data_IF_630675512121
#
_entry.id   IF_630675512121
#
_cell.length_a   1.000
_cell.length_b   1.000
_cell.length_c   1.000
_cell.angle_alpha   90.00
_cell.angle_beta   90.00
_cell.angle_gamma   90.00
#
_symmetry.space_group_name_H-M   'P 1'
#
loop_
_entity.id
_entity.type
_entity.pdbx_description
1 polymer ?
#
# COMPACT_ATOMS: atom_id res chain seq x y z
N UNK A 1 0.45 9.17 0.14
CA UNK A 1 0.46 11.02 -0.49
C UNK A 1 0.27 12.00 0.02
N UNK A 2 -0.74 12.78 1.16
CA UNK A 2 -0.65 14.05 1.86
C UNK A 2 0.36 13.92 2.78
N UNK A 3 1.29 12.89 3.21
CA UNK A 3 1.85 12.82 4.05
C UNK A 3 3.23 13.58 3.67
N UNK A 4 3.92 12.73 2.79
CA UNK A 4 5.13 13.45 2.07
C UNK A 4 4.76 14.47 0.91
N UNK A 5 3.65 14.77 1.24
CA UNK A 5 3.41 16.17 -0.06
C UNK A 5 4.66 17.58 -0.17
N UNK A 6 4.81 17.78 -1.31
CA UNK A 6 5.62 18.88 -1.61
C UNK A 6 7.22 18.67 -0.98
N UNK A 7 7.33 16.75 -0.70
CA UNK A 7 9.04 16.45 -0.26
C UNK A 7 8.84 17.39 1.51
N UNK A 8 8.06 18.03 1.62
CA UNK A 8 7.18 18.32 3.31
C UNK A 8 8.38 19.32 3.28
N UNK A 9 8.16 20.40 1.96
CA UNK A 9 8.52 21.58 2.28
C UNK A 9 8.09 22.72 2.59
N UNK A 10 6.61 22.30 2.75
CA UNK A 10 5.58 23.01 3.14
C UNK A 10 4.98 22.19 4.15
N UNK A 11 4.19 22.94 4.84
CA UNK A 11 3.78 22.52 6.23
C UNK A 11 2.17 21.71 5.65
N UNK A 12 2.55 20.44 6.88
CA UNK A 12 0.50 19.72 6.24
C UNK A 12 -0.40 20.30 6.94
N UNK A 13 -1.51 20.59 6.31
CA UNK A 13 -3.16 20.96 6.29
C UNK A 13 -3.83 20.23 7.97
N UNK A 14 -3.02 19.52 8.33
CA UNK A 14 -3.51 18.22 9.19
C UNK A 14 -2.42 17.85 10.62
N UNK A 15 -2.92 17.47 11.46
CA UNK A 15 -2.57 17.19 12.94
C UNK A 15 -1.76 15.99 12.73
N UNK A 16 -2.69 14.91 12.29
CA UNK A 16 -2.37 13.16 12.14
C UNK A 16 -3.09 12.79 10.94
N UNK A 17 -1.94 11.69 10.83
CA UNK A 17 -2.76 10.77 9.47
C UNK A 17 -3.15 9.21 9.91
N UNK A 18 -4.09 8.83 9.35
CA UNK A 18 -4.67 7.12 9.71
C UNK A 18 -4.90 6.69 8.00
N UNK A 19 -3.80 5.50 7.98
CA UNK A 19 -3.97 4.78 7.06
C UNK A 19 -4.33 3.44 6.98
N UNK A 20 -5.40 3.00 6.53
CA UNK A 20 -5.98 1.65 6.74
C UNK A 20 -5.40 1.26 4.90
N UNK A 21 -5.13 0.09 4.90
CA UNK A 21 -4.65 -1.36 3.93
C UNK A 21 -3.65 -0.35 2.64
N UNK A 22 -2.60 0.12 3.48
CA UNK A 22 -1.17 0.85 2.78
C UNK A 22 -1.35 2.74 3.36
N UNK A 23 0.39 2.32 2.75
CA UNK A 23 0.52 4.17 2.92
C UNK A 23 1.17 4.90 2.10
N UNK A 24 2.22 4.21 1.19
CA UNK A 24 2.29 4.68 0.06
C UNK A 24 1.59 3.48 -1.47
N UNK A 25 1.57 4.26 -2.19
CA UNK A 25 1.06 3.23 -3.23
C UNK A 25 2.18 3.20 -4.14
N UNK A 26 1.88 1.82 -4.47
CA UNK A 26 2.72 0.92 -5.58
C UNK A 26 2.75 1.30 -6.50
N UNK A 27 3.99 1.13 -7.22
CA UNK A 27 3.62 1.22 -8.88
C UNK A 27 3.30 3.06 -9.46
N UNK A 28 3.63 3.44 -8.84
CA UNK A 28 3.73 5.06 -8.74
C UNK A 28 4.67 5.72 -9.86
N UNK A 29 5.43 4.96 -9.91
CA UNK A 29 6.98 5.18 -11.06
C UNK A 29 6.21 4.84 -12.47
N UNK A 30 5.25 3.72 -12.73
CA UNK A 30 4.91 3.07 -13.75
C UNK A 30 3.97 4.10 -14.92
N UNK A 31 3.91 4.12 -16.05
CA UNK A 31 3.31 4.72 -17.29
C UNK A 31 2.26 4.54 -16.94
N UNK A 32 1.23 3.89 -16.32
CA UNK A 32 0.16 3.06 -16.35
C UNK A 32 -0.72 4.15 -17.00
N UNK A 33 -0.88 5.53 -15.88
CA UNK A 33 -1.87 6.45 -15.85
C UNK A 33 -1.65 7.29 -16.98
N UNK A 34 -0.30 7.35 -17.35
CA UNK A 34 0.09 8.19 -18.81
C UNK A 34 -0.67 7.04 -19.70
N UNK A 35 -0.73 6.09 -20.39
CA UNK A 35 -1.14 4.98 -20.82
C UNK A 35 -2.09 4.97 -20.89
N UNK A 36 -2.72 4.67 -20.01
CA UNK A 36 -4.24 4.84 -20.05
C UNK A 36 -5.26 6.29 -20.72
N UNK A 37 -4.59 7.36 -20.36
CA UNK A 37 -4.79 8.61 -20.69
C UNK A 37 -5.03 9.02 -22.28
N UNK A 38 -3.53 7.79 -22.59
CA UNK A 38 -3.74 8.27 -24.26
C UNK A 38 -4.25 7.40 -24.93
N UNK A 39 -4.45 6.50 -24.38
CA UNK A 39 -5.27 5.09 -25.00
C UNK A 39 -7.25 5.26 -25.59
N UNK A 40 -7.23 6.15 -24.06
CA UNK A 40 -8.61 7.00 -24.09
C UNK A 40 -8.89 7.82 -25.06
N UNK A 41 -7.37 8.91 -25.16
CA UNK A 41 -7.98 9.84 -26.04
C UNK A 41 -7.48 9.47 -27.77
N UNK A 42 -7.06 8.69 -27.91
CA UNK A 42 -6.88 7.96 -29.24
C UNK A 42 -8.66 7.46 -29.82
N UNK A 43 -8.81 6.36 -28.48
CA UNK A 43 -10.30 5.96 -28.55
C UNK A 43 -11.16 7.01 -28.79
N UNK A 44 -11.53 8.26 -28.18
CA UNK A 44 -11.89 9.23 -28.32
C UNK A 44 -11.71 10.17 -29.38
N UNK A 45 -10.76 9.96 -30.22
CA UNK A 45 -10.25 10.74 -31.44
C UNK A 45 -9.91 11.92 -31.03
N UNK A 46 -9.08 12.18 -29.95
CA UNK A 46 -8.72 13.82 -29.47
C UNK A 46 -6.92 13.73 -29.82
N UNK A 47 -6.95 12.87 -30.94
CA UNK A 47 -5.62 12.87 -31.90
C UNK A 47 -4.26 13.32 -30.78
N UNK A 48 -4.46 12.30 -29.66
CA UNK A 48 -2.96 12.09 -29.25
C UNK A 48 -1.98 11.80 -29.46
N UNK A 49 -0.23 12.05 -29.45
CA UNK A 49 0.59 12.04 -30.78
C UNK A 49 1.32 10.75 -30.25
N UNK A 50 1.33 10.40 -28.81
CA UNK A 50 2.07 9.28 -27.80
C UNK A 50 1.64 9.65 -26.37
N UNK A 51 2.10 8.27 -25.86
CA UNK A 51 1.76 8.29 -24.62
C UNK A 51 1.95 9.15 -23.12
N UNK A 52 2.92 10.48 -23.80
CA UNK A 52 2.97 11.52 -22.30
C UNK A 52 2.13 12.71 -23.14
N UNK A 53 1.77 13.01 -24.32
CA UNK A 53 1.00 14.09 -24.66
C UNK A 53 -0.12 14.66 -23.80
N UNK A 54 -0.11 15.34 -23.47
CA UNK A 54 -0.52 15.89 -22.73
C UNK A 54 -0.94 17.57 -23.28
N UNK A 55 -0.98 17.36 -24.89
CA UNK A 55 -1.10 18.77 -25.21
C UNK A 55 -2.42 19.47 -25.38
N UNK A 56 -2.64 20.44 -25.15
CA UNK A 56 -3.76 21.44 -24.59
C UNK A 56 -4.99 21.38 -25.68
N UNK A 57 -5.23 20.88 -26.83
CA UNK A 57 -5.94 20.40 -27.74
C UNK A 57 -6.66 19.03 -27.09
N UNK A 58 -5.46 18.03 -27.05
CA UNK A 58 -6.17 16.30 -26.52
C UNK A 58 -6.81 16.75 -25.11
N UNK A 59 -6.32 17.63 -24.58
CA UNK A 59 -7.14 17.68 -22.84
C UNK A 59 -8.16 18.63 -23.08
N UNK A 60 -8.65 19.50 -24.01
CA UNK A 60 -9.63 20.28 -24.21
C UNK A 60 -11.06 19.84 -25.47
N UNK A 61 -10.36 18.64 -25.97
CA UNK A 61 -10.98 17.80 -27.08
C UNK A 61 -11.64 16.61 -25.84
N UNK A 62 -11.27 16.32 -24.73
CA UNK A 62 -11.21 14.93 -23.80
C UNK A 62 -12.35 15.83 -22.65
N UNK A 63 -11.87 17.09 -22.59
CA UNK A 63 -13.01 18.25 -21.76
C UNK A 63 -13.99 18.49 -22.38
N UNK A 64 -14.30 18.32 -23.73
CA UNK A 64 -15.97 18.26 -24.68
C UNK A 64 -16.56 17.51 -24.65
N UNK A 65 -16.01 15.97 -23.81
CA UNK A 65 -16.90 14.80 -24.43
C UNK A 65 -18.40 14.84 -23.43
N UNK A 66 -19.05 14.37 -23.25
CA UNK A 66 -20.37 13.39 -22.50
C UNK A 66 -19.39 12.65 -21.66
N UNK A 67 -19.62 12.55 -20.23
CA UNK A 67 -19.37 11.76 -18.40
C UNK A 67 -19.45 10.38 -19.26
N UNK A 68 -20.76 9.96 -19.97
CA UNK A 68 -20.76 8.42 -20.59
C UNK A 68 -20.51 8.14 -21.51
N UNK A 69 -19.97 8.98 -22.51
CA UNK A 69 -18.82 8.55 -23.16
C UNK A 69 -17.70 8.32 -23.06
N UNK A 70 -16.55 9.48 -21.82
CA UNK A 70 -15.03 8.80 -21.47
C UNK A 70 -15.49 7.46 -20.51
N UNK A 71 -16.77 7.66 -19.83
CA UNK A 71 -16.42 6.40 -18.96
C UNK A 71 -17.03 4.88 -19.70
N UNK A 72 -17.69 4.78 -20.71
CA UNK A 72 -17.72 4.09 -21.96
C UNK A 72 -16.42 3.59 -22.60
N UNK A 73 -15.81 4.54 -23.29
CA UNK A 73 -14.37 4.28 -23.67
C UNK A 73 -13.36 3.99 -22.31
N UNK A 74 -13.46 3.80 -21.44
CA UNK A 74 -12.33 3.76 -19.84
C UNK A 74 -12.80 2.03 -19.90
N UNK A 75 -14.21 2.06 -19.99
CA UNK A 75 -14.99 0.71 -19.39
C UNK A 75 -14.14 -0.66 -20.52
N UNK A 76 -14.29 0.45 -21.96
CA UNK A 76 -13.58 -0.57 -23.14
C UNK A 76 -12.10 -0.91 -23.20
N UNK A 77 -11.24 -0.21 -22.25
CA UNK A 77 -9.96 -0.08 -22.20
C UNK A 77 -9.58 -1.05 -20.81
N UNK A 78 -10.76 -0.55 -19.92
CA UNK A 78 -10.07 -1.79 -18.63
C UNK A 78 -10.36 -3.59 -18.97
N UNK A 79 -11.54 -3.34 -19.35
CA UNK A 79 -12.23 -4.83 -19.59
C UNK A 79 -11.33 -6.05 -20.22
N UNK A 80 -10.56 -6.04 -21.13
CA UNK A 80 -9.52 -6.73 -21.81
C UNK A 80 -8.53 -7.30 -20.50
N UNK A 81 -8.10 -6.19 -19.74
CA UNK A 81 -6.84 -6.31 -19.12
C UNK A 81 -6.79 -6.79 -17.92
N UNK A 82 -8.19 -7.23 -17.45
CA UNK A 82 -8.85 -7.22 -15.98
C UNK A 82 -7.81 -8.73 -15.51
N UNK A 83 -7.24 -9.60 -16.62
CA UNK A 83 -6.60 -10.86 -16.10
C UNK A 83 -4.95 -10.49 -15.11
N UNK A 84 -5.01 -9.09 -15.76
CA UNK A 84 -3.23 -8.44 -15.61
C UNK A 84 -3.01 -7.42 -14.86
N UNK A 85 -4.71 -6.63 -14.72
CA UNK A 85 -4.44 -5.31 -13.19
C UNK A 85 -5.63 -5.82 -12.76
N UNK A 86 -5.13 -4.89 -11.40
CA UNK A 86 -6.41 -5.08 -10.28
C UNK A 86 -7.70 -3.91 -10.52
N UNK A 87 -7.55 -3.48 -12.01
CA UNK A 87 -8.53 -2.11 -12.29
C UNK A 87 -8.01 -1.21 -12.45
N UNK A 88 -6.74 -0.91 -11.50
CA UNK A 88 -6.58 0.76 -11.49
C UNK A 88 -5.59 1.16 -11.78
N UNK A 89 -5.90 1.95 -13.16
CA UNK A 89 -5.10 2.54 -14.24
C UNK A 89 -5.21 4.05 -14.01
N UNK A 90 -5.21 4.99 -12.99
CA UNK A 90 -5.37 6.21 -12.84
C UNK A 90 -4.65 6.88 -11.52
N UNK A 91 -3.75 5.86 -11.17
CA UNK A 91 -2.73 5.91 -10.24
C UNK A 91 -2.08 7.49 -9.94
N UNK A 92 -2.25 7.85 -8.55
CA UNK A 92 -1.14 8.74 -7.95
C UNK A 92 -0.03 8.51 -9.08
N UNK A 93 0.53 10.01 -9.21
CA UNK A 93 2.34 9.67 -10.18
C UNK A 93 3.13 10.63 -9.82
N UNK A 94 4.54 10.51 -10.17
CA UNK A 94 5.00 11.91 -10.00
C UNK A 94 5.02 12.94 -10.45
N UNK A 95 4.44 14.15 -10.34
CA UNK A 95 4.19 15.40 -10.61
C UNK A 95 4.85 16.80 -10.64
N UNK A 96 6.21 16.32 -10.15
CA UNK A 96 7.27 17.35 -9.92
C UNK A 96 6.69 18.78 -8.94
N UNK A 97 5.52 18.50 -8.43
CA UNK A 97 5.28 19.34 -7.26
C UNK A 97 4.54 19.13 -5.97
N UNK A 98 2.94 18.20 -6.33
CA UNK A 98 2.64 17.75 -5.11
C UNK A 98 3.49 16.51 -4.28
N UNK A 99 3.76 15.63 -5.53
CA UNK A 99 4.47 14.57 -5.28
C UNK A 99 5.85 15.00 -6.28
N UNK A 100 6.85 15.24 -5.65
CA UNK A 100 8.38 15.88 -6.20
C UNK A 100 9.41 14.36 -7.03
N UNK A 101 8.66 13.48 -6.09
CA UNK A 101 9.57 12.15 -5.96
C UNK A 101 8.77 10.98 -6.04
N UNK A 102 9.45 10.08 -5.78
CA UNK A 102 8.62 8.92 -5.38
C UNK A 102 8.58 8.58 -3.73
N UNK A 103 7.81 7.51 -3.32
CA UNK A 103 6.78 7.66 -2.20
C UNK A 103 7.98 7.10 -1.50
N UNK A 104 8.78 5.86 -2.07
CA UNK A 104 10.06 5.54 -1.42
C UNK A 104 10.53 6.30 -1.28
N UNK A 105 11.09 6.96 -1.72
CA UNK A 105 12.59 8.03 -2.26
C UNK A 105 12.15 9.62 -1.05
N UNK A 106 10.78 9.88 -1.22
CA UNK A 106 10.53 10.61 -0.06
C UNK A 106 10.63 10.14 1.47
N UNK A 107 10.08 8.90 1.79
CA UNK A 107 10.10 8.16 2.86
C UNK A 107 11.80 7.70 3.43
N UNK A 108 12.29 7.14 2.30
CA UNK A 108 13.76 6.99 2.64
C UNK A 108 14.56 7.98 3.28
N UNK A 109 15.10 9.16 2.41
CA UNK A 109 15.43 10.83 2.63
C UNK A 109 15.05 11.35 4.20
N UNK A 110 13.90 10.74 4.70
CA UNK A 110 12.90 11.17 5.97
C UNK A 110 12.25 13.06 5.38
N UNK A 111 11.99 12.85 4.11
CA UNK A 111 11.35 14.08 3.56
C UNK A 111 9.47 13.89 4.17
N UNK A 112 9.16 14.20 5.61
CA UNK A 112 7.88 13.71 6.40
C UNK A 112 7.79 14.64 7.37
N UNK A 113 6.79 15.29 7.35
CA UNK A 113 6.78 16.05 8.70
C UNK A 113 6.49 15.27 10.15
N UNK A 114 6.75 16.08 11.22
CA UNK A 114 6.80 15.18 12.84
C UNK A 114 5.08 15.60 13.00
N UNK A 115 4.32 14.35 12.57
CA UNK A 115 3.14 14.02 13.18
C UNK A 115 2.92 12.74 13.94
N UNK A 116 1.78 11.99 14.58
CA UNK A 116 1.34 10.99 14.56
C UNK A 116 0.97 10.34 13.94
N UNK A 117 0.93 9.28 13.63
CA UNK A 117 -0.27 8.29 12.56
C UNK A 117 -0.32 7.45 13.14
N UNK A 118 -1.38 6.70 12.30
CA UNK A 118 -1.55 5.30 12.62
C UNK A 118 -1.93 4.63 11.28
N UNK A 119 -1.40 2.81 11.26
CA UNK A 119 -1.42 2.68 9.85
C UNK A 119 -1.90 0.98 10.61
N UNK A 120 -2.51 0.53 9.15
CA UNK A 120 -2.83 -1.30 9.20
C UNK A 120 -3.18 -1.96 8.04
N UNK A 121 -3.25 -3.01 8.41
CA UNK A 121 -3.59 -3.84 6.94
C UNK A 121 -5.07 -4.90 7.66
N UNK A 122 -5.36 -5.81 6.90
CA UNK A 122 -6.11 -7.25 7.03
C UNK A 122 -5.28 -8.19 6.45
N UNK A 123 -5.48 -9.09 7.21
CA UNK A 123 -4.55 -10.41 7.12
C UNK A 123 -5.15 -10.82 5.71
N UNK A 124 -6.14 -11.07 5.26
CA UNK A 124 -6.45 -11.47 3.80
C UNK A 124 -6.45 -10.24 2.66
N UNK A 125 -6.23 -8.93 3.25
CA UNK A 125 -7.19 -8.13 2.14
C UNK A 125 -6.64 -8.01 0.22
N UNK A 126 -5.41 -8.37 0.18
CA UNK A 126 -5.17 -8.93 -1.22
C UNK A 126 -6.39 -9.50 -2.16
N UNK A 127 -6.68 -10.59 -1.35
CA UNK A 127 -7.27 -11.92 -2.04
C UNK A 127 -8.13 -12.03 -2.78
N UNK A 128 -9.40 -10.78 -2.42
CA UNK A 128 -10.00 -10.09 -3.65
C UNK A 128 -9.42 -9.19 -4.72
N UNK A 129 -8.24 -8.92 -4.81
CA UNK A 129 -8.02 -8.69 -6.01
C UNK A 129 -7.00 -9.57 -6.83
N UNK A 130 -6.77 -10.92 -6.07
CA UNK A 130 -5.88 -11.69 -6.94
C UNK A 130 -6.21 -12.70 -7.53
N UNK A 131 -5.87 -12.75 -9.18
CA UNK A 131 -6.51 -13.73 -9.85
C UNK A 131 -7.23 -15.21 -9.49
N UNK A 132 -8.45 -15.82 -9.12
CA UNK A 132 -8.81 -16.78 -8.71
C UNK A 132 -8.27 -18.14 -9.11
N UNK A 133 -7.94 -18.27 -10.40
CA UNK A 133 -7.57 -19.08 -10.72
C UNK A 133 -6.14 -19.72 -10.87
N UNK A 134 -5.70 -19.25 -10.31
CA UNK A 134 -4.02 -19.54 -9.46
C UNK A 134 -4.31 -20.65 -9.47
N UNK A 135 -3.33 -21.94 -9.75
CA UNK A 135 -3.53 -23.13 -8.71
C UNK A 135 -2.23 -23.67 -8.58
N UNK A 136 -1.16 -23.80 -9.40
CA UNK A 136 0.14 -23.80 -8.96
C UNK A 136 1.33 -22.38 -9.17
N UNK A 137 2.47 -22.71 -8.29
CA UNK A 137 3.41 -22.35 -8.38
C UNK A 137 4.33 -21.30 -10.02
N UNK A 138 3.42 -22.48 -10.95
CA UNK A 138 4.15 -21.36 -12.32
C UNK A 138 2.98 -20.49 -12.31
N UNK A 139 1.60 -20.66 -12.52
CA UNK A 139 0.42 -19.46 -11.69
C UNK A 139 0.81 -18.11 -11.30
N UNK A 140 1.56 -18.89 -10.21
CA UNK A 140 1.58 -18.12 -9.04
C UNK A 140 2.61 -16.66 -9.60
N UNK A 141 3.43 -17.46 -10.46
CA UNK A 141 4.87 -16.55 -10.94
C UNK A 141 4.49 -16.26 -11.69
N UNK A 142 3.83 -16.32 -13.15
CA UNK A 142 3.39 -15.99 -14.08
C UNK A 142 2.05 -14.64 -13.48
N UNK A 143 2.01 -14.45 -12.80
CA UNK A 143 0.86 -13.30 -12.32
C UNK A 143 1.80 -12.53 -11.71
N UNK A 144 2.52 -12.44 -11.15
CA UNK A 144 3.70 -11.58 -10.84
C UNK A 144 4.87 -11.29 -11.71
N UNK A 145 5.24 -11.97 -12.74
CA UNK A 145 5.68 -11.53 -14.19
C UNK A 145 4.79 -10.78 -14.88
N UNK A 146 3.73 -10.32 -14.80
CA UNK A 146 2.77 -9.90 -15.44
C UNK A 146 2.42 -8.69 -14.60
N UNK A 147 2.23 -8.51 -13.39
CA UNK A 147 1.75 -7.38 -12.53
C UNK A 147 3.36 -6.71 -11.95
N UNK A 148 4.19 -6.76 -12.18
CA UNK A 148 5.65 -6.38 -11.61
C UNK A 148 6.53 -6.55 -12.79
N UNK A 149 6.53 -6.67 -13.98
CA UNK A 149 7.19 -6.83 -14.78
C UNK A 149 8.94 -6.59 -15.19
N UNK A 150 9.53 -5.33 -14.15
CA UNK A 150 10.41 -5.02 -14.30
C UNK A 150 10.81 -5.96 -12.60
N UNK A 151 10.31 -6.96 -11.82
CA UNK A 151 11.03 -7.83 -11.03
C UNK A 151 11.79 -8.89 -11.62
N UNK A 152 13.22 -8.71 -11.65
CA UNK A 152 14.25 -9.98 -12.63
C UNK A 152 13.45 -11.08 -11.83
N UNK A 153 14.03 -12.38 -12.63
CA UNK A 153 13.86 -13.68 -11.96
C UNK A 153 14.34 -13.95 -11.00
N UNK A 154 16.17 -13.63 -10.62
CA UNK A 154 16.19 -13.84 -9.22
C UNK A 154 15.83 -13.46 -8.14
N UNK A 155 15.12 -12.21 -8.46
CA UNK A 155 14.65 -11.39 -7.30
C UNK A 155 12.73 -11.91 -6.60
N UNK A 156 12.02 -12.49 -7.96
CA UNK A 156 10.89 -13.06 -8.02
C UNK A 156 10.93 -14.33 -7.53
N UNK A 157 12.09 -14.96 -7.77
CA UNK A 157 12.53 -16.52 -7.25
C UNK A 157 12.79 -16.33 -5.67
N UNK A 158 13.59 -15.75 -4.87
CA UNK A 158 14.07 -15.69 -4.20
C UNK A 158 12.59 -14.77 -3.16
N UNK A 159 11.90 -14.00 -3.46
CA UNK A 159 10.77 -13.76 -3.43
C UNK A 159 9.21 -14.67 -2.97
N UNK A 160 9.50 -15.39 -4.11
CA UNK A 160 8.39 -16.99 -3.71
C UNK A 160 8.83 -17.99 -2.70
N UNK A 161 10.39 -17.78 -1.89
CA UNK A 161 11.06 -18.58 -1.40
C UNK A 161 10.56 -18.08 -0.14
N UNK A 162 10.37 -17.39 0.31
CA UNK A 162 10.06 -16.83 1.20
C UNK A 162 8.54 -17.17 1.99
N UNK A 163 7.69 -17.17 1.14
CA UNK A 163 6.29 -17.55 1.64
C UNK A 163 6.23 -19.23 0.88
N UNK A 164 6.69 -20.03 1.57
CA UNK A 164 6.26 -21.52 0.95
C UNK A 164 4.90 -22.16 1.25
N UNK A 165 4.42 -22.52 0.03
CA UNK A 165 3.26 -22.74 -0.24
C UNK A 165 2.37 -23.85 0.90
N UNK A 166 3.49 -25.17 1.65
CA UNK A 166 2.97 -25.38 2.33
C UNK A 166 2.26 -24.83 3.94
N UNK A 167 2.30 -23.39 3.76
CA UNK A 167 2.02 -22.35 5.18
C UNK A 167 0.44 -22.01 4.39
N UNK A 168 -0.23 -22.51 3.45
CA UNK A 168 -1.53 -21.81 3.03
C UNK A 168 -2.24 -23.24 2.68
N UNK A 169 -3.47 -23.09 2.95
CA UNK A 169 -4.58 -23.90 2.89
C UNK A 169 -5.42 -23.75 2.01
N UNK A 170 -5.53 -24.62 0.92
CA UNK A 170 -6.38 -24.69 0.90
C UNK A 170 -8.12 -24.42 0.66
N UNK A 171 -8.81 -23.79 0.37
CA UNK A 171 -10.68 -24.08 0.55
C UNK A 171 -11.86 -24.96 -0.80
N UNK A 172 -11.16 -25.65 -0.28
CA UNK A 172 -11.90 -26.84 -1.40
C UNK A 172 -13.64 -26.66 -1.53
N UNK A 173 -14.27 -25.91 -0.29
CA UNK A 173 -15.66 -25.60 -0.44
C UNK A 173 -15.65 -24.26 -0.91
N UNK A 174 -15.16 -23.22 -1.41
CA UNK A 174 -15.02 -21.99 -2.04
C UNK A 174 -14.29 -22.28 -3.74
N UNK A 175 -13.68 -23.92 -4.23
CA UNK A 175 -12.68 -23.61 -5.11
C UNK A 175 -11.78 -22.68 -4.94
N UNK A 176 -10.58 -22.77 -4.18
CA UNK A 176 -9.71 -22.34 -4.06
C UNK A 176 -8.44 -22.91 -3.25
N UNK A 177 -7.47 -22.62 -4.53
CA UNK A 177 -6.00 -23.25 -4.14
C UNK A 177 -5.16 -22.92 -3.05
N UNK A 178 -4.22 -23.80 -2.56
CA UNK A 178 -3.46 -22.63 -1.86
C UNK A 178 -2.30 -22.29 -2.37
N UNK A 179 -1.92 -22.18 -3.53
CA UNK A 179 -1.19 -20.96 -4.39
C UNK A 179 -1.93 -19.55 -4.45
N UNK A 180 -2.90 -19.83 -4.81
CA UNK A 180 -3.99 -18.70 -4.44
C UNK A 180 -3.83 -17.85 -3.27
N UNK A 181 -4.08 -18.43 -2.25
CA UNK A 181 -3.81 -17.61 -0.96
C UNK A 181 -2.44 -17.15 -0.80
N UNK A 182 -1.27 -18.24 -1.18
CA UNK A 182 0.15 -17.62 -1.60
C UNK A 182 0.12 -16.25 -2.04
N UNK A 183 -0.65 -16.49 -3.42
CA UNK A 183 -0.05 -15.45 -4.06
C UNK A 183 -0.69 -13.97 -3.42
N UNK A 184 -1.85 -13.90 -2.85
CA UNK A 184 -2.56 -13.17 -2.43
C UNK A 184 -1.80 -12.56 -1.60
N UNK A 185 -1.29 -13.12 -0.33
CA UNK A 185 -0.99 -13.01 0.86
C UNK A 185 0.76 -11.82 0.07
N UNK A 186 1.67 -12.62 -0.61
CA UNK A 186 2.77 -11.84 -0.99
C UNK A 186 2.30 -10.69 -1.77
N UNK A 187 1.08 -10.45 -2.56
CA UNK A 187 0.63 -9.17 -3.28
C UNK A 187 -0.05 -8.23 -2.32
N UNK A 188 -0.83 -9.14 -1.21
CA UNK A 188 -0.95 -8.26 -0.21
C UNK A 188 0.63 -7.34 0.93
N UNK A 189 0.95 -8.28 1.02
CA UNK A 189 2.50 -7.59 1.75
C UNK A 189 2.92 -6.54 0.71
N UNK A 190 3.36 -6.76 -1.04
CA UNK A 190 3.54 -5.66 -1.92
C UNK A 190 2.70 -4.32 -1.62
N UNK A 191 1.59 -4.33 -2.01
CA UNK A 191 0.54 -3.51 -1.79
C UNK A 191 0.25 -2.54 -0.40
N UNK A 192 0.02 -3.22 0.38
CA UNK A 192 -0.36 -2.96 1.79
C UNK A 192 0.03 -3.06 2.88
N UNK A 193 1.11 -4.23 3.41
CA UNK A 193 1.70 -4.21 4.45
C UNK A 193 2.71 -3.86 4.48
N UNK A 194 3.74 -4.12 3.78
CA UNK A 194 5.10 -3.75 3.85
C UNK A 194 5.48 -1.96 3.30
N UNK A 195 4.85 -1.40 2.54
CA UNK A 195 5.04 -0.21 2.32
C UNK A 195 4.49 0.42 3.56
N UNK A 196 3.31 0.10 4.29
CA UNK A 196 3.02 0.46 5.67
C UNK A 196 4.20 0.48 6.56
N UNK A 197 4.67 -0.74 6.89
CA UNK A 197 6.08 -0.92 7.95
C UNK A 197 7.01 0.44 7.50
N UNK A 198 7.36 0.42 5.81
CA UNK A 198 8.30 0.92 5.41
C UNK A 198 8.09 2.79 6.13
N UNK A 199 7.03 2.77 5.45
CA UNK A 199 6.77 4.02 6.22
C UNK A 199 6.82 4.57 7.95
N UNK A 200 6.18 3.44 8.67
CA UNK A 200 6.17 3.57 10.39
C UNK A 200 7.52 3.45 10.43
N UNK A 201 8.52 3.08 10.08
CA UNK A 201 9.91 2.83 10.55
C UNK A 201 10.71 3.79 9.92
N UNK A 202 10.64 4.17 8.98
CA UNK A 202 11.23 5.52 8.42
C UNK A 202 10.65 6.47 9.28
N UNK A 203 9.42 6.88 9.62
CA UNK A 203 8.83 7.77 10.69
C UNK A 203 9.67 7.68 11.90
N UNK A 204 9.66 6.51 12.32
CA UNK A 204 10.37 6.10 14.04
C UNK A 204 12.06 6.83 14.11
N UNK A 205 12.93 6.10 12.85
CA UNK A 205 14.19 6.59 12.20
C UNK A 205 14.00 8.21 12.54
N UNK A 206 13.49 8.54 11.70
CA UNK A 206 13.39 10.16 11.78
C UNK A 206 12.96 10.84 13.03
N UNK A 207 12.40 10.35 13.94
CA UNK A 207 11.61 11.11 15.08
C UNK A 207 11.93 10.19 16.61
N UNK A 208 13.33 9.15 16.48
CA UNK A 208 13.61 8.62 17.66
C UNK A 208 13.78 9.77 18.75
N UNK A 209 13.58 10.40 19.22
CA UNK A 209 13.32 10.72 21.01
C UNK A 209 12.33 11.30 21.45
N UNK A 210 11.86 11.02 22.49
CA UNK A 210 10.88 10.93 23.64
C UNK A 210 9.88 10.42 23.33
N UNK A 211 9.40 9.25 23.75
CA UNK A 211 8.08 8.73 24.32
C UNK A 211 8.07 7.95 25.69
N UNK A 212 7.56 8.65 26.55
CA UNK A 212 7.34 8.32 28.09
C UNK A 212 5.89 7.79 28.41
N UNK A 213 5.46 6.40 28.58
CA UNK A 213 4.42 5.82 29.07
C UNK A 213 4.21 5.47 30.86
N UNK A 214 3.02 5.43 30.88
CA UNK A 214 2.94 4.95 32.59
C UNK A 214 1.75 4.28 32.50
N UNK A 215 1.95 3.26 33.87
CA UNK A 215 1.13 2.14 33.90
C UNK A 215 -0.97 2.53 33.54
N UNK A 216 -0.85 3.53 34.03
CA UNK A 216 -2.68 3.79 33.14
C UNK A 216 -2.91 4.01 31.73
N UNK A 217 -1.65 4.41 31.07
CA UNK A 217 -1.19 4.21 29.99
C UNK A 217 -0.84 2.58 29.53
N UNK A 218 -1.76 1.30 30.53
CA UNK A 218 -1.43 0.11 30.34
C UNK A 218 -2.94 -0.57 30.73
N UNK A 219 -3.85 0.07 31.14
CA UNK A 219 -5.39 -0.49 31.23
C UNK A 219 -6.61 -0.29 30.32
N UNK A 220 -6.68 0.58 29.71
CA UNK A 220 -7.65 0.91 28.22
C UNK A 220 -7.14 -0.34 27.40
N UNK A 221 -7.44 -1.44 27.31
CA UNK A 221 -6.96 -2.60 26.53
C UNK A 221 -7.64 -3.24 25.32
N UNK A 222 -9.00 -2.79 25.09
CA UNK A 222 -10.02 -3.62 24.52
C UNK A 222 -11.37 -3.03 23.36
N UNK A 223 -11.44 -1.82 22.81
CA UNK A 223 -12.35 -1.19 22.20
C UNK A 223 -12.63 -0.79 20.97
N UNK A 224 -11.88 -1.30 19.49
CA UNK A 224 -11.55 0.03 18.40
C UNK A 224 -12.88 1.03 17.88
N UNK A 225 -13.96 1.04 18.04
CA UNK A 225 -14.92 2.01 16.65
C UNK A 225 -14.75 3.74 17.03
N UNK A 226 -14.63 4.09 18.77
CA UNK A 226 -13.96 5.32 18.46
C UNK A 226 -12.58 5.87 18.51
N UNK A 227 -11.47 4.67 18.25
CA UNK A 227 -10.32 4.92 17.92
C UNK A 227 -10.16 5.92 16.68
N UNK A 228 -10.97 6.05 15.75
CA UNK A 228 -11.06 6.91 14.63
C UNK A 228 -11.95 7.53 14.82
N UNK A 229 -12.56 8.14 15.90
CA UNK A 229 -12.95 9.56 16.24
C UNK A 229 -12.09 9.89 17.24
N UNK A 230 -12.14 9.60 18.02
CA UNK A 230 -10.15 10.08 18.84
C UNK A 230 -9.51 10.33 18.33
N UNK A 231 -8.59 9.69 17.19
CA UNK A 231 -7.63 10.09 16.79
C UNK A 231 -7.91 11.42 15.41
N UNK A 232 -8.52 11.12 15.03
CA UNK A 232 -9.86 12.38 13.91
C UNK A 232 -9.75 13.95 15.12
N UNK A 233 -10.02 13.62 16.07
CA UNK A 233 -10.11 14.72 17.18
C UNK A 233 -8.99 15.02 17.90
N UNK A 234 -8.14 13.97 18.44
CA UNK A 234 -7.33 14.61 19.36
C UNK A 234 -5.63 13.92 18.76
N UNK A 235 -5.45 13.81 17.55
CA UNK A 235 -4.01 13.01 17.49
C UNK A 235 -3.83 11.87 17.96
N UNK A 236 -4.75 11.20 18.52
CA UNK A 236 -4.63 10.00 19.47
C UNK A 236 -5.74 8.75 19.55
N UNK A 237 -5.10 7.50 18.93
CA UNK A 237 -5.63 6.94 19.12
C UNK A 237 -6.60 5.68 19.86
N UNK A 238 -5.98 6.11 21.05
CA UNK A 238 -6.96 5.89 22.33
C UNK A 238 -7.16 7.02 22.86
N UNK A 239 -7.89 7.51 23.59
CA UNK A 239 -8.75 8.52 24.40
C UNK A 239 -9.50 8.38 25.58
N UNK A 240 -9.00 8.45 26.67
CA UNK A 240 -9.94 7.96 27.97
C UNK A 240 -11.51 8.44 28.05
N UNK A 241 -12.14 7.36 28.38
CA UNK A 241 -13.42 7.92 28.87
C UNK A 241 -14.28 7.82 27.41
N UNK A 242 -13.67 7.20 26.46
CA UNK A 242 -14.64 6.77 25.10
C UNK A 242 -14.07 5.21 24.97
N UNK A 243 -14.76 4.23 24.23
CA UNK A 243 -14.70 3.25 23.27
C UNK A 243 -13.77 3.23 22.39
N UNK A 244 -12.40 2.82 22.62
CA UNK A 244 -11.62 3.15 21.85
C UNK A 244 -10.39 2.15 21.01
N UNK A 245 -9.18 2.42 20.51
CA UNK A 245 -7.89 1.17 20.43
C UNK A 245 -6.64 1.44 21.52
N UNK A 246 -6.59 -0.12 21.58
CA UNK A 246 -5.99 -0.30 22.92
C UNK A 246 -5.22 -1.03 22.75
N UNK A 247 -3.46 -0.32 22.10
CA UNK A 247 -2.35 -0.96 22.06
C UNK A 247 -1.99 0.00 22.12
N UNK A 248 -0.94 0.16 23.30
CA UNK A 248 0.12 0.76 23.98
C UNK A 248 1.57 1.18 24.34
N UNK A 249 2.77 0.51 23.04
CA UNK A 249 3.76 1.00 22.42
C UNK A 249 3.64 1.76 20.86
N UNK A 250 4.08 2.27 21.26
CA UNK A 250 4.50 2.50 19.59
C UNK A 250 5.23 1.37 18.70
N UNK A 251 4.38 1.47 17.39
CA UNK A 251 5.42 0.15 16.72
C UNK A 251 6.66 -0.15 16.66
N UNK A 252 7.28 1.03 17.00
CA UNK A 252 8.79 0.86 17.26
C UNK A 252 9.26 1.99 18.82
N UNK A 253 8.89 0.88 19.74
CA UNK A 253 8.92 1.67 21.19
C UNK A 253 10.35 1.75 21.21
N UNK A 254 11.28 1.63 21.00
CA UNK A 254 13.08 1.89 21.24
C UNK A 254 13.14 2.72 20.31
N UNK A 255 12.43 3.74 19.20
CA UNK A 255 13.14 4.39 18.28
C UNK A 255 14.04 3.29 17.14
N UNK A 256 14.59 2.12 18.01
CA UNK A 256 15.19 1.58 16.78
C UNK A 256 14.76 -0.16 17.21
N UNK A 257 15.00 -0.74 16.03
CA UNK A 257 14.54 -2.51 15.76
C UNK A 257 13.31 -3.09 14.83
N UNK A 258 13.29 -3.99 15.08
CA UNK A 258 11.59 -4.56 14.57
C UNK A 258 10.48 -4.06 15.31
N UNK A 259 9.57 -3.98 14.25
CA UNK A 259 8.33 -3.43 14.77
C UNK A 259 7.51 -4.19 15.49
N UNK A 260 6.70 -3.30 16.68
CA UNK A 260 5.47 -4.37 17.01
C UNK A 260 3.65 -4.07 16.36
N UNK A 261 2.75 -5.17 16.20
CA UNK A 261 2.12 -4.79 15.18
C UNK A 261 0.97 -5.56 16.37
N UNK A 262 -0.38 -5.15 16.30
CA UNK A 262 -1.82 -5.02 17.35
C UNK A 262 -2.61 -5.87 16.73
N UNK A 263 -2.93 -6.95 16.76
CA UNK A 263 -3.68 -7.64 16.20
C UNK A 263 -5.17 -7.43 16.34
N UNK A 264 -6.15 -7.03 15.91
CA UNK A 264 -7.68 -6.75 16.05
C UNK A 264 -8.48 -7.40 16.39
N UNK A 265 -8.33 -8.64 15.74
CA UNK A 265 -9.03 -9.68 15.79
C UNK A 265 -8.52 -11.21 15.74
N UNK A 266 -9.67 -12.29 15.34
CA UNK A 266 -9.25 -13.98 15.10
C UNK A 266 -9.10 -14.50 16.94
N UNK A 267 -8.43 -15.51 16.63
CA UNK A 267 -8.99 -16.28 18.24
C UNK A 267 -7.66 -15.85 19.34
N UNK A 268 -7.17 -14.54 18.89
CA UNK A 268 -5.31 -14.40 20.08
C UNK A 268 -5.84 -12.52 19.53
N UNK A 269 -6.61 -11.76 20.00
CA UNK A 269 -5.93 -10.37 19.54
C UNK A 269 -4.97 -9.94 20.51
N UNK A 270 -4.59 -8.94 20.25
CA UNK A 270 -3.24 -8.43 21.32
C UNK A 270 -1.85 -7.53 20.45
N UNK A 271 -1.37 -6.87 21.53
CA UNK A 271 -0.41 -6.95 20.66
C UNK A 271 0.47 -8.10 20.20
N UNK A 272 1.68 -7.64 19.22
CA UNK A 272 2.66 -9.11 19.04
C UNK A 272 3.95 -8.33 18.62
N UNK A 273 5.09 -8.73 19.00
CA UNK A 273 6.64 -8.28 18.72
C UNK A 273 6.86 -9.05 17.09
N UNK A 274 8.01 -8.76 16.74
CA UNK A 274 8.30 -9.32 15.61
C UNK A 274 8.34 -11.01 15.41
N UNK A 275 8.16 -11.17 13.70
CA UNK A 275 7.74 -12.66 13.92
C UNK A 275 6.25 -12.96 13.44
N UNK A 276 5.16 -12.39 13.89
CA UNK A 276 3.82 -12.67 13.90
C UNK A 276 3.80 -13.47 12.22
N UNK A 277 3.76 -12.99 11.18
CA UNK A 277 4.24 -13.26 9.88
C UNK A 277 5.10 -13.72 9.09
N UNK A 278 6.66 -13.77 10.17
CA UNK A 278 8.14 -13.17 9.38
C UNK A 278 8.10 -11.40 8.64
N UNK A 279 7.15 -10.78 9.03
CA UNK A 279 7.10 -9.52 8.36
C UNK A 279 8.26 -9.01 8.36
N UNK A 280 9.51 -9.14 9.46
CA UNK A 280 10.56 -8.80 10.11
C UNK A 280 11.62 -9.09 8.33
N UNK A 281 11.41 -10.16 7.73
CA UNK A 281 12.18 -10.90 6.70
C UNK A 281 11.56 -10.79 5.61
N UNK A 282 9.97 -10.63 5.50
CA UNK A 282 9.12 -10.70 4.14
C UNK A 282 9.20 -8.82 3.76
N UNK A 283 8.74 -8.21 4.69
CA UNK A 283 9.17 -7.01 4.28
C UNK A 283 10.41 -6.37 4.56
N UNK A 284 11.72 -6.80 4.81
CA UNK A 284 12.78 -6.54 5.23
C UNK A 284 13.58 -6.81 3.61
N UNK A 285 12.90 -7.60 3.67
CA UNK A 285 13.18 -8.09 1.47
C UNK A 285 12.50 -7.29 0.31
N UNK A 286 11.34 -6.90 0.56
CA UNK A 286 10.29 -6.21 -0.21
C UNK A 286 10.54 -4.43 -0.35
N UNK A 287 11.27 -4.17 1.46
CA UNK A 287 11.65 -3.13 1.67
C UNK A 287 13.42 -2.47 1.02
N UNK A 288 14.07 -3.31 0.49
CA UNK A 288 14.87 -3.24 0.36
C UNK A 288 15.59 -2.59 -1.08
N UNK A 289 16.43 -1.67 -1.14
CA UNK A 289 16.80 -0.70 -2.17
C UNK A 289 16.57 -1.05 -3.42
N UNK A 290 17.15 -2.28 -3.82
CA UNK A 290 17.30 -3.28 -4.96
C UNK A 290 15.82 -3.97 -5.67
N UNK A 291 15.02 -4.19 -4.23
CA UNK A 291 13.48 -4.33 -4.60
C UNK A 291 12.17 -3.29 -5.02
N UNK A 292 12.79 -1.98 -4.19
CA UNK A 292 12.40 -1.11 -4.55
C UNK A 292 12.22 -0.38 -6.15
N UNK A 293 13.42 -0.58 -6.04
CA UNK A 293 13.82 -0.20 -7.57
C UNK A 293 13.32 -0.36 -8.68
N UNK A 294 13.06 -2.03 -8.60
CA UNK A 294 11.76 -2.77 -9.18
C UNK A 294 10.42 -2.86 -8.99
N UNK A 295 10.01 -2.53 -8.22
CA UNK A 295 8.64 -2.08 -7.81
C UNK A 295 8.13 -1.00 -8.19
N UNK A 296 9.31 -0.10 -8.26
CA UNK A 296 8.82 1.34 -8.77
C UNK A 296 7.88 2.12 -7.83
N UNK A 297 8.21 2.31 -6.61
CA UNK A 297 6.88 3.26 -5.87
C UNK A 297 8.33 3.95 -4.84
#
# INVERSE_FOLDING_TARGET
MQVPAYGNTKPVPFAAAIMQSTALESTMAFNISFNATAAIAVSANCNATDSFSTSPAMIDCLRSLPMETLLNLTLDFINPTLANNDRDIFLPTVDQDFLPDLASSLVAEGKLPKIPFMAGWQEDDATLFTNSVIETNADTRAFFEVYYPDLNSTTLTNLLNLYPVDKFTANITANKSAELYRAAHIFRDILLTCPSAYFGSSMAKKYANVFDPTPSDYDLAKWYPGSWSAFAHWSMPSVEGKRTLEARSSAFPNGEGEGEVYVVGGGKPGMRGPGLERLDESCGFLNSEVVIEQLKY
#
